data_IF_757344617415
#
_entry.id   IF_757344617415
#
_cell.length_a   1.000
_cell.length_b   1.000
_cell.length_c   1.000
_cell.angle_alpha   90.00
_cell.angle_beta   90.00
_cell.angle_gamma   90.00
#
_symmetry.space_group_name_H-M   'P 1'
#
loop_
_entity.id
_entity.type
_entity.pdbx_description
1 polymer ?
#
# COMPACT_ATOMS: atom_id res chain seq x y z
N UNK A 1 14.04 -18.90 8.91
CA UNK A 1 13.54 -20.22 8.44
C UNK A 1 12.08 -20.51 8.56
N UNK A 2 11.66 -20.64 9.29
CA UNK A 2 9.83 -20.95 9.16
C UNK A 2 9.68 -20.46 7.89
N UNK A 3 9.33 -18.89 7.69
CA UNK A 3 8.79 -18.03 6.47
C UNK A 3 8.58 -19.06 5.75
N UNK A 4 9.73 -19.24 4.91
CA UNK A 4 9.90 -19.89 4.04
C UNK A 4 9.51 -21.78 3.83
N UNK A 5 9.20 -22.07 5.05
CA UNK A 5 8.71 -23.40 5.52
C UNK A 5 7.00 -23.48 5.16
N UNK A 6 6.34 -22.03 6.01
CA UNK A 6 5.23 -21.49 5.93
C UNK A 6 4.61 -21.47 4.51
N UNK A 7 5.21 -20.55 3.71
CA UNK A 7 5.68 -20.38 2.21
C UNK A 7 5.49 -22.03 1.41
N UNK A 8 6.21 -22.73 1.76
CA UNK A 8 6.40 -24.11 0.58
C UNK A 8 4.96 -25.24 1.40
N UNK A 9 5.00 -24.90 2.70
CA UNK A 9 3.68 -25.68 2.63
C UNK A 9 2.48 -25.05 1.58
N UNK A 10 2.22 -23.99 2.10
CA UNK A 10 0.79 -23.11 1.38
C UNK A 10 0.88 -23.04 -0.07
N UNK A 11 2.26 -23.81 -1.08
CA UNK A 11 2.58 -23.62 -2.29
C UNK A 11 2.15 -22.66 -2.76
N UNK A 12 3.10 -20.95 -1.52
CA UNK A 12 3.47 -19.66 -2.56
C UNK A 12 4.87 -20.09 -2.73
N UNK A 13 4.92 -18.97 -3.88
CA UNK A 13 6.30 -18.45 -4.17
C UNK A 13 7.13 -17.79 -3.24
N UNK A 14 8.63 -17.66 -3.23
CA UNK A 14 9.45 -17.34 -1.87
C UNK A 14 9.30 -16.04 -1.95
N UNK A 15 8.72 -15.63 -0.72
CA UNK A 15 8.21 -14.15 -0.44
C UNK A 15 9.77 -13.77 0.93
N UNK A 16 10.04 -12.15 -0.04
CA UNK A 16 10.74 -11.89 1.16
C UNK A 16 10.21 -11.41 2.05
N UNK A 17 10.66 -11.22 3.57
CA UNK A 17 9.60 -10.33 4.91
C UNK A 17 9.51 -9.11 4.15
N UNK A 18 10.24 -8.39 3.53
CA UNK A 18 9.97 -7.15 3.11
C UNK A 18 8.58 -7.19 2.00
N UNK A 19 8.33 -7.92 1.07
CA UNK A 19 7.72 -8.11 0.62
C UNK A 19 6.27 -8.18 1.53
N UNK A 20 5.96 -8.44 2.12
CA UNK A 20 4.84 -8.58 3.35
C UNK A 20 4.49 -7.19 3.64
N UNK A 21 4.98 -6.59 3.71
CA UNK A 21 5.19 -4.85 4.28
C UNK A 21 4.96 -4.22 2.96
N UNK A 22 5.22 -4.13 1.80
CA UNK A 22 4.84 -4.02 0.44
C UNK A 22 3.15 -4.63 0.43
N UNK A 23 2.70 -5.33 0.64
CA UNK A 23 1.91 -5.86 0.72
C UNK A 23 0.54 -5.76 1.66
N UNK A 24 1.28 -5.19 2.77
CA UNK A 24 0.56 -4.86 3.83
C UNK A 24 -0.43 -3.04 3.12
N UNK A 25 0.95 -2.29 2.97
CA UNK A 25 0.63 -1.11 2.15
C UNK A 25 -0.20 -0.10 1.18
N UNK A 26 0.01 -1.75 0.31
CA UNK A 26 -0.88 -1.64 -0.79
C UNK A 26 -2.19 -1.68 -0.79
N UNK A 27 -2.37 -2.80 0.21
CA UNK A 27 -4.11 -3.10 0.77
C UNK A 27 -4.43 -1.72 1.87
N UNK A 28 -3.24 -0.73 2.53
CA UNK A 28 -4.33 -0.18 2.88
C UNK A 28 -4.46 1.22 2.64
N UNK A 29 -4.06 1.22 1.29
CA UNK A 29 -3.88 2.59 0.51
C UNK A 29 -5.31 2.15 -0.17
N UNK A 30 -5.30 0.78 -0.89
CA UNK A 30 -6.93 0.29 -1.45
C UNK A 30 -8.25 0.13 -0.34
N UNK A 31 -8.15 0.41 0.59
CA UNK A 31 -8.76 0.27 1.74
C UNK A 31 -8.82 2.19 2.07
N UNK A 32 -8.52 3.19 1.73
CA UNK A 32 -8.74 4.29 1.70
C UNK A 32 -7.99 4.69 2.87
N UNK A 33 -6.65 3.92 3.46
CA UNK A 33 -5.73 4.57 4.58
C UNK A 33 -5.44 5.86 3.30
N UNK A 34 -4.67 6.83 4.66
CA UNK A 34 -3.92 8.02 3.72
C UNK A 34 -2.53 7.26 3.78
N UNK A 35 -1.56 8.45 3.09
CA UNK A 35 -0.16 8.31 3.09
C UNK A 35 0.08 8.47 4.67
N UNK A 36 0.06 9.63 5.75
CA UNK A 36 0.57 9.95 6.83
C UNK A 36 -0.51 9.14 7.31
N UNK A 37 -1.32 8.19 7.60
CA UNK A 37 -1.85 7.32 8.03
C UNK A 37 -0.94 6.18 8.08
N UNK A 38 -0.63 5.86 6.94
CA UNK A 38 0.16 4.61 6.60
C UNK A 38 1.69 4.95 6.70
N UNK A 39 2.28 5.87 6.64
CA UNK A 39 3.62 6.31 6.82
C UNK A 39 3.70 6.07 8.97
N UNK A 40 2.82 6.55 9.44
CA UNK A 40 2.64 6.14 10.91
C UNK A 40 2.98 4.65 11.56
N UNK A 41 1.71 3.86 10.54
CA UNK A 41 1.95 2.57 10.83
C UNK A 41 3.01 1.44 10.48
N UNK A 42 3.50 2.01 9.21
CA UNK A 42 5.07 1.56 8.96
C UNK A 42 6.12 2.11 9.49
N UNK A 43 6.03 2.80 10.33
CA UNK A 43 7.16 3.66 11.54
C UNK A 43 8.21 4.30 10.42
N UNK A 44 7.89 4.63 9.41
CA UNK A 44 8.82 5.31 8.09
C UNK A 44 9.30 6.58 8.66
N UNK A 45 10.40 7.05 9.65
CA UNK A 45 10.14 8.40 9.51
C UNK A 45 10.61 9.53 7.85
N UNK A 46 11.13 8.69 7.10
CA UNK A 46 10.72 9.30 5.40
C UNK A 46 10.20 8.95 4.77
N UNK A 47 9.09 9.68 4.36
CA UNK A 47 8.13 9.85 3.29
C UNK A 47 9.09 9.32 1.93
N UNK A 48 9.59 9.78 1.40
CA UNK A 48 10.54 9.06 0.43
C UNK A 48 10.63 7.45 0.59
N UNK A 49 10.69 7.13 1.40
CA UNK A 49 10.69 5.39 1.42
C UNK A 49 9.15 5.02 1.51
N UNK A 50 8.26 5.62 1.78
CA UNK A 50 7.12 5.36 1.25
C UNK A 50 6.21 5.86 -0.27
N UNK A 51 6.66 6.87 -0.80
CA UNK A 51 6.64 7.25 -2.13
C UNK A 51 7.55 6.22 -3.50
N UNK A 52 8.31 6.40 -3.10
CA UNK A 52 9.08 5.58 -4.37
C UNK A 52 8.68 4.04 -4.49
N UNK A 53 8.28 3.23 -3.62
CA UNK A 53 7.15 2.21 -3.96
C UNK A 53 5.63 2.14 -4.92
N UNK A 54 5.19 3.67 -4.85
CA UNK A 54 3.84 3.92 -4.87
C UNK A 54 3.39 5.01 -5.83
N UNK A 55 4.28 5.36 -6.40
CA UNK A 55 4.64 6.13 -7.29
C UNK A 55 3.63 5.87 -8.71
N UNK A 56 3.27 4.64 -8.56
CA UNK A 56 1.99 3.70 -9.75
C UNK A 56 0.66 4.18 -9.08
N UNK A 57 0.78 3.92 -7.46
CA UNK A 57 -0.97 3.70 -6.98
C UNK A 57 -0.95 5.39 -6.75
N UNK A 58 -0.58 6.20 -6.89
CA UNK A 58 -0.56 7.68 -6.68
C UNK A 58 -1.91 8.33 -7.90
N UNK A 59 -1.98 7.59 -9.09
CA UNK A 59 -2.27 8.37 -10.47
C UNK A 59 -3.93 7.04 -9.77
N UNK A 60 -3.94 5.74 -9.81
CA UNK A 60 -4.89 5.05 -8.87
C UNK A 60 -6.32 6.37 -7.84
N UNK A 61 -4.89 7.17 -7.09
CA UNK A 61 -5.62 7.73 -6.22
C UNK A 61 -6.08 9.00 -6.73
N UNK A 62 -5.14 9.49 -7.38
CA UNK A 62 -5.72 11.08 -7.99
C UNK A 62 -7.25 10.87 -9.16
N UNK A 63 -7.25 9.51 -9.89
CA UNK A 63 -8.38 9.13 -10.51
C UNK A 63 -9.39 9.04 -9.64
N UNK A 64 -9.33 8.52 -8.23
CA UNK A 64 -10.17 8.47 -7.14
C UNK A 64 -10.79 9.85 -6.50
N UNK A 65 -9.92 10.66 -6.63
CA UNK A 65 -10.13 11.85 -6.06
C UNK A 65 -11.07 12.86 -7.01
N UNK A 66 -10.89 12.83 -8.44
CA UNK A 66 -11.67 13.25 -9.44
C UNK A 66 -12.77 12.74 -9.16
N UNK A 67 -13.21 12.06 -9.23
CA UNK A 67 -14.61 11.28 -8.86
C UNK A 67 -15.22 11.75 -7.70
N UNK A 68 -14.59 11.29 -6.71
CA UNK A 68 -15.13 12.26 -5.52
C UNK A 68 -15.47 13.55 -4.83
N UNK A 69 -14.48 14.49 -5.87
CA UNK A 69 -14.60 16.38 -5.91
C UNK A 69 -15.76 16.04 -6.90
N UNK A 70 -15.98 15.64 -8.22
CA UNK A 70 -17.19 15.80 -8.94
C UNK A 70 -18.25 15.61 -8.43
N UNK A 71 -18.21 13.91 -7.32
CA UNK A 71 -19.73 13.85 -6.68
C UNK A 71 -20.29 15.05 -6.02
N UNK A 72 -19.14 15.45 -5.19
CA UNK A 72 -19.89 16.72 -4.34
C UNK A 72 -19.93 17.81 -5.26
N UNK A 73 -19.41 18.44 -6.01
CA UNK A 73 -19.99 19.90 -6.94
C UNK A 73 -20.68 19.55 -7.92
N UNK A 74 -21.50 18.30 -8.41
CA UNK A 74 -22.99 18.20 -8.87
C UNK A 74 -23.85 18.53 -8.15
N UNK A 75 -24.23 19.82 -8.00
CA UNK A 75 -25.57 19.54 -7.62
C UNK A 75 -26.83 19.15 -8.63
#
# INVERSE_FOLDING_TARGET
MWLIQVAKQANLPRIKVHGFRHTYATLAIQAGMNIKQLQCQLGHDDVQTTLSVYSGLTEIVKAKTADVFTSLVNF
#
